data_IF_151577939608
#
_entry.id   IF_151577939608
#
_cell.length_a   1.000
_cell.length_b   1.000
_cell.length_c   1.000
_cell.angle_alpha   90.00
_cell.angle_beta   90.00
_cell.angle_gamma   90.00
#
_symmetry.space_group_name_H-M   'P 1'
#
loop_
_entity.id
_entity.type
_entity.pdbx_description
1 polymer ?
#
# COMPACT_ATOMS: atom_id res chain seq x y z
N UNK A 1 -59.11 59.85 0.20
CA UNK A 1 -60.13 59.91 -1.20
C UNK A 1 -58.74 58.99 -2.19
N UNK A 2 -59.60 58.07 -2.73
CA UNK A 2 -58.90 57.23 -3.62
C UNK A 2 -57.86 58.10 -5.44
N UNK A 3 -56.72 57.85 -5.57
CA UNK A 3 -56.64 58.34 -6.76
C UNK A 3 -55.66 57.00 -8.05
N UNK A 4 -56.52 56.34 -8.68
CA UNK A 4 -55.55 55.67 -9.51
C UNK A 4 -54.36 55.91 -9.90
N UNK A 5 -53.49 55.00 -10.36
CA UNK A 5 -52.36 55.07 -11.16
C UNK A 5 -52.08 53.60 -11.63
N UNK A 6 -52.05 53.74 -13.03
CA UNK A 6 -51.73 52.14 -13.55
C UNK A 6 -50.63 52.31 -13.58
N UNK A 7 -50.33 50.84 -14.19
CA UNK A 7 -49.36 50.62 -15.76
C UNK A 7 -48.45 49.35 -14.89
N UNK A 8 -48.16 48.42 -15.67
CA UNK A 8 -48.73 47.67 -16.82
C UNK A 8 -48.41 45.91 -16.74
N UNK A 9 -49.45 44.74 -17.31
CA UNK A 9 -48.75 44.04 -17.35
C UNK A 9 -47.53 43.65 -18.67
N UNK A 10 -46.49 42.76 -18.32
CA UNK A 10 -45.52 42.18 -18.52
C UNK A 10 -44.74 40.61 -18.44
N UNK A 11 -44.81 40.50 -19.68
CA UNK A 11 -44.06 39.11 -19.83
C UNK A 11 -44.21 37.51 -18.87
N UNK A 12 -44.76 36.39 -19.62
CA UNK A 12 -45.02 35.33 -19.68
C UNK A 12 -43.36 34.73 -19.42
N UNK A 13 -43.22 34.24 -18.17
CA UNK A 13 -42.01 33.18 -17.70
C UNK A 13 -42.29 31.79 -18.69
N UNK A 14 -41.73 31.62 -19.28
CA UNK A 14 -41.74 30.16 -20.08
C UNK A 14 -40.67 29.79 -18.57
N UNK A 15 -40.88 28.94 -18.19
CA UNK A 15 -40.18 27.99 -17.34
C UNK A 15 -39.37 27.02 -18.69
N UNK A 16 -38.32 27.09 -18.99
CA UNK A 16 -37.37 26.03 -19.52
C UNK A 16 -36.89 25.07 -18.36
N UNK A 17 -37.16 23.92 -18.42
CA UNK A 17 -36.97 23.21 -17.82
C UNK A 17 -35.92 22.27 -18.11
N UNK A 18 -34.50 22.28 -17.54
CA UNK A 18 -33.79 22.13 -17.46
C UNK A 18 -33.45 20.54 -17.18
N UNK A 19 -33.49 19.60 -17.90
CA UNK A 19 -33.83 18.34 -17.26
C UNK A 19 -32.15 17.99 -16.66
N UNK A 20 -31.83 18.35 -15.90
CA UNK A 20 -30.57 17.53 -15.22
C UNK A 20 -30.73 16.01 -15.21
N UNK A 21 -29.82 15.32 -16.14
CA UNK A 21 -30.12 13.55 -16.08
C UNK A 21 -28.23 13.60 -15.29
N UNK A 22 -29.70 13.53 -13.95
CA UNK A 22 -28.56 12.55 -12.96
C UNK A 22 -28.06 11.22 -13.26
N UNK A 23 -26.75 11.16 -13.70
CA UNK A 23 -26.12 10.02 -13.81
C UNK A 23 -26.37 9.24 -12.92
N UNK A 24 -26.71 7.80 -12.83
CA UNK A 24 -26.69 6.90 -11.60
C UNK A 24 -25.79 7.46 -11.01
N UNK A 25 -25.93 7.24 -9.79
CA UNK A 25 -24.86 7.55 -8.58
C UNK A 25 -24.46 6.23 -8.04
N UNK A 26 -23.42 5.41 -8.90
CA UNK A 26 -23.04 4.53 -8.87
C UNK A 26 -22.78 4.25 -7.15
N UNK A 27 -23.42 2.98 -6.73
CA UNK A 27 -23.03 2.85 -5.51
C UNK A 27 -21.28 2.45 -4.71
N UNK A 28 -21.20 3.12 -3.94
CA UNK A 28 -19.64 3.08 -3.58
C UNK A 28 -20.11 1.35 -3.03
N UNK A 29 -19.56 0.20 -3.66
CA UNK A 29 -18.95 -0.98 -2.90
C UNK A 29 -17.86 -0.76 -1.97
N UNK A 30 -18.06 -0.70 -0.63
CA UNK A 30 -16.80 -1.05 0.52
C UNK A 30 -15.92 -1.75 0.61
N UNK A 31 -14.49 -0.92 0.12
CA UNK A 31 -13.77 -1.29 -0.36
C UNK A 31 -12.42 -0.54 -1.56
N UNK A 32 -13.69 0.14 -2.45
CA UNK A 32 -12.84 0.35 -3.46
C UNK A 32 -13.39 2.43 -3.05
N UNK A 33 -12.59 2.99 -3.07
CA UNK A 33 -12.71 4.80 -3.04
C UNK A 33 -11.93 5.13 -3.91
N UNK A 34 -12.36 5.56 -4.82
CA UNK A 34 -12.27 6.57 -6.23
C UNK A 34 -11.96 5.82 -7.43
N UNK A 35 -10.11 5.12 -7.17
CA UNK A 35 -9.39 4.98 -8.39
C UNK A 35 -9.22 3.79 -8.94
N UNK A 36 -9.96 2.76 -8.38
CA UNK A 36 -10.02 1.77 -8.45
C UNK A 36 -10.37 1.11 -9.80
N UNK A 37 -9.91 0.57 -10.81
CA UNK A 37 -10.62 0.63 -11.94
C UNK A 37 -10.00 -0.88 -12.56
N UNK A 38 -10.71 -1.89 -12.58
CA UNK A 38 -10.56 -3.22 -12.46
C UNK A 38 -10.29 -3.39 -13.73
N UNK A 39 -8.93 -4.29 -13.69
CA UNK A 39 -8.74 -4.51 -15.56
C UNK A 39 -6.91 -4.12 -15.60
N UNK A 40 -6.40 -4.48 -16.68
CA UNK A 40 -4.98 -4.74 -16.66
C UNK A 40 -4.57 -3.68 -17.72
N UNK A 41 -4.11 -2.71 -17.22
CA UNK A 41 -3.94 -1.54 -18.08
C UNK A 41 -1.90 -1.23 -18.04
N UNK A 42 -1.95 -0.63 -18.75
CA UNK A 42 -0.39 -0.03 -18.90
C UNK A 42 -0.40 1.64 -19.61
N UNK A 43 0.38 2.24 -18.32
CA UNK A 43 0.28 3.43 -18.42
C UNK A 43 1.65 4.07 -17.75
N UNK A 44 2.53 4.90 -18.31
CA UNK A 44 3.52 6.04 -17.76
C UNK A 44 4.71 4.96 -17.17
N UNK A 45 4.78 3.85 -18.02
CA UNK A 45 5.85 2.65 -17.79
C UNK A 45 5.45 1.55 -16.58
N UNK A 46 4.13 1.56 -16.29
CA UNK A 46 3.76 1.15 -14.51
C UNK A 46 3.02 -0.26 -15.14
N UNK A 47 3.30 -1.22 -15.42
CA UNK A 47 2.00 -2.17 -15.02
C UNK A 47 0.64 -2.63 -14.49
N UNK A 48 0.00 -2.20 -14.37
CA UNK A 48 -1.27 -1.83 -13.13
C UNK A 48 -2.35 -2.97 -13.79
N UNK A 49 -2.48 -3.78 -12.30
CA UNK A 49 -4.23 -4.77 -12.37
C UNK A 49 -4.65 -4.36 -11.30
N UNK A 50 -5.66 -3.69 -11.37
CA UNK A 50 -6.70 -3.94 -10.38
C UNK A 50 -7.29 -4.55 -10.04
N UNK A 51 -8.42 -6.21 -9.26
CA UNK A 51 -8.90 -7.11 -9.70
C UNK A 51 -10.59 -6.47 -9.62
N UNK A 52 -11.14 -7.17 -9.28
CA UNK A 52 -12.84 -7.02 -8.94
C UNK A 52 -13.03 -7.71 -7.44
N UNK A 53 -13.59 -7.10 -6.45
CA UNK A 53 -14.08 -6.88 -5.32
C UNK A 53 -15.24 -8.59 -5.38
N UNK A 54 -14.94 -9.18 -4.26
CA UNK A 54 -15.40 -10.49 -3.63
C UNK A 54 -15.07 -11.86 -4.47
N UNK A 55 -13.80 -11.94 -4.96
CA UNK A 55 -13.17 -13.01 -5.53
C UNK A 55 -11.77 -13.39 -4.67
N UNK A 56 -11.52 -14.21 -4.52
CA UNK A 56 -10.60 -15.07 -4.07
C UNK A 56 -9.29 -15.07 -5.29
N UNK A 57 -8.69 -14.04 -5.98
CA UNK A 57 -7.62 -13.91 -6.64
C UNK A 57 -6.27 -14.63 -7.07
N UNK A 58 -6.45 -15.55 -7.70
CA UNK A 58 -4.87 -16.11 -7.98
C UNK A 58 -3.98 -15.48 -9.26
N UNK A 59 -3.42 -14.45 -8.79
CA UNK A 59 -3.02 -13.41 -9.54
C UNK A 59 -1.48 -13.72 -10.08
N UNK A 60 -1.39 -13.89 -11.12
CA UNK A 60 0.65 -13.99 -11.01
C UNK A 60 0.99 -13.45 -11.96
N UNK A 61 1.92 -12.41 -12.31
CA UNK A 61 2.74 -11.51 -13.28
C UNK A 61 4.06 -12.01 -13.77
N UNK A 62 4.73 -12.49 -14.85
CA UNK A 62 5.59 -12.97 -15.75
C UNK A 62 5.69 -12.32 -16.43
N UNK A 63 7.20 -12.18 -16.94
CA UNK A 63 7.69 -11.63 -18.25
C UNK A 63 8.66 -12.45 -18.98
N UNK A 64 8.74 -12.49 -20.32
CA UNK A 64 9.19 -13.72 -21.31
C UNK A 64 8.73 -12.68 -22.43
N UNK A 65 10.93 -12.69 -23.28
CA UNK A 65 10.88 -11.76 -24.06
C UNK A 65 10.18 -10.89 -24.49
N UNK A 66 10.62 -9.76 -23.04
CA UNK A 66 10.22 -8.75 -23.27
C UNK A 66 8.29 -8.44 -23.33
N UNK A 67 7.93 -9.62 -23.18
CA UNK A 67 6.53 -9.36 -23.14
C UNK A 67 6.11 -9.71 -21.22
N UNK A 68 5.40 -8.99 -20.58
CA UNK A 68 4.65 -8.74 -19.63
C UNK A 68 3.49 -9.72 -19.83
N UNK A 69 3.13 -11.09 -18.88
CA UNK A 69 1.90 -11.79 -18.85
C UNK A 69 1.32 -11.70 -17.62
N UNK A 70 0.03 -11.17 -17.12
CA UNK A 70 -0.93 -11.21 -15.99
C UNK A 70 -1.82 -12.27 -16.29
N UNK A 71 -2.00 -13.09 -15.05
CA UNK A 71 -2.84 -14.36 -15.37
C UNK A 71 -3.29 -14.50 -13.91
N UNK A 72 -4.90 -14.70 -14.02
CA UNK A 72 -5.32 -14.46 -12.47
C UNK A 72 -7.37 -15.72 -13.29
N UNK A 73 -6.46 -17.21 -12.65
CA UNK A 73 -8.30 -17.73 -13.13
C UNK A 73 -8.66 -17.53 -12.56
N UNK A 74 -9.20 -16.95 -11.42
CA UNK A 74 -10.21 -16.83 -10.46
C UNK A 74 -10.84 -15.29 -10.96
N UNK A 75 -10.57 -14.82 -11.58
CA UNK A 75 -10.92 -13.36 -11.98
C UNK A 75 -10.93 -13.59 -13.82
N UNK A 76 -12.29 -12.53 -14.08
CA UNK A 76 -12.06 -12.04 -15.59
C UNK A 76 -11.68 -11.02 -15.66
N UNK A 77 -10.47 -11.01 -16.53
CA UNK A 77 -9.69 -10.03 -16.98
C UNK A 77 -10.26 -8.94 -17.97
N UNK A 78 -10.09 -7.58 -17.91
CA UNK A 78 -10.47 -6.33 -18.77
C UNK A 78 -8.79 -6.24 -19.24
N UNK A 79 -8.93 -5.67 -20.67
CA UNK A 79 -7.37 -5.02 -20.96
C UNK A 79 -7.85 -3.66 -21.30
N UNK A 80 -6.48 -2.92 -20.97
CA UNK A 80 -7.33 -1.25 -21.47
C UNK A 80 -5.98 -0.98 -21.66
N UNK A 81 -5.07 0.20 -22.08
CA UNK A 81 -3.97 0.57 -22.98
C UNK A 81 -2.51 -0.14 -22.66
N UNK A 82 -2.23 -0.09 -23.70
CA UNK A 82 -0.99 -1.05 -23.59
C UNK A 82 -0.66 -2.65 -23.68
N UNK A 83 -2.15 -3.10 -23.61
CA UNK A 83 -2.23 -4.33 -22.97
C UNK A 83 -2.94 -4.88 -24.06
N UNK A 84 -3.07 -6.58 -24.25
CA UNK A 84 -4.75 -7.35 -25.05
C UNK A 84 -4.52 -8.22 -24.19
N UNK A 85 -5.81 -9.16 -24.47
CA UNK A 85 -6.30 -10.29 -23.91
C UNK A 85 -5.65 -11.34 -24.78
N UNK A 86 -5.60 -12.64 -23.90
CA UNK A 86 -5.44 -14.16 -24.63
C UNK A 86 -6.32 -14.78 -24.41
N UNK A 87 -6.51 -14.58 -23.21
CA UNK A 87 -8.07 -15.20 -23.09
C UNK A 87 -8.99 -14.29 -22.16
N UNK A 88 -10.00 -14.66 -21.05
CA UNK A 88 -10.91 -14.52 -19.77
C UNK A 88 -10.15 -14.26 -19.02
N UNK A 89 -8.71 -14.89 -18.64
CA UNK A 89 -7.89 -15.02 -17.39
C UNK A 89 -6.27 -14.87 -17.61
N UNK A 90 -6.41 -14.18 -19.15
CA UNK A 90 -4.67 -14.42 -19.01
C UNK A 90 -4.65 -12.81 -20.16
N UNK A 91 -3.96 -11.52 -19.91
CA UNK A 91 -3.82 -10.60 -20.47
C UNK A 91 -2.47 -10.58 -20.76
N UNK A 92 -1.70 -9.99 -22.01
CA UNK A 92 -0.41 -9.41 -22.31
C UNK A 92 -0.57 -8.04 -22.67
N UNK A 93 0.72 -7.92 -21.98
CA UNK A 93 1.58 -6.65 -22.12
C UNK A 93 2.56 -6.46 -22.74
N UNK A 94 2.70 -5.29 -23.77
CA UNK A 94 4.53 -5.15 -24.22
C UNK A 94 5.32 -4.42 -23.14
N UNK A 95 6.23 -4.90 -22.41
CA UNK A 95 7.22 -4.34 -21.50
C UNK A 95 7.95 -3.23 -22.57
N UNK A 96 7.66 -2.19 -22.02
CA UNK A 96 8.32 -0.86 -23.05
C UNK A 96 10.17 -1.14 -22.93
N UNK A 97 10.97 -0.70 -23.97
CA UNK A 97 12.21 -1.11 -23.80
C UNK A 97 12.93 0.18 -22.10
N UNK A 98 11.75 0.57 -21.55
CA UNK A 98 12.61 1.14 -19.91
C UNK A 98 10.77 0.98 -19.25
N UNK A 99 10.85 -0.73 -18.97
CA UNK A 99 9.76 -0.93 -17.63
C UNK A 99 10.39 0.29 -16.31
N UNK A 100 9.25 0.89 -15.92
CA UNK A 100 9.30 0.90 -14.58
C UNK A 100 7.95 0.77 -13.60
N UNK A 101 7.99 -1.06 -12.68
CA UNK A 101 6.89 -0.46 -12.04
C UNK A 101 6.51 -1.85 -12.38
N UNK A 102 5.58 -2.03 -10.96
CA UNK A 102 4.36 -3.40 -11.62
C UNK A 102 3.37 -2.88 -9.93
N UNK A 103 2.46 -2.53 -10.48
CA UNK A 103 1.28 -2.26 -9.68
C UNK A 103 0.02 -3.22 -9.08
N UNK A 104 -0.30 -4.23 -8.17
CA UNK A 104 -1.13 -4.94 -8.08
C UNK A 104 -1.86 -4.76 -7.00
N UNK A 105 -3.36 -4.57 -7.06
CA UNK A 105 -4.27 -4.43 -5.95
C UNK A 105 -5.46 -5.77 -5.97
N UNK A 106 -5.35 -6.25 -4.98
CA UNK A 106 -6.56 -7.64 -5.15
C UNK A 106 -7.72 -7.92 -4.19
N UNK A 107 -7.67 -6.40 -3.38
CA UNK A 107 -8.57 -5.63 -2.76
C UNK A 107 -9.36 -6.66 -1.75
N UNK A 108 -10.01 -7.64 -2.07
CA UNK A 108 -10.81 -8.85 -0.90
C UNK A 108 -10.29 -9.65 -0.75
N UNK A 109 -11.09 -11.02 -0.14
CA UNK A 109 -10.81 -12.07 -0.25
C UNK A 109 -9.61 -13.04 0.14
N UNK A 110 -9.19 -13.87 0.28
CA UNK A 110 -7.87 -14.46 0.79
C UNK A 110 -7.38 -14.96 -1.05
N UNK A 111 -6.43 -13.97 -1.00
CA UNK A 111 -5.85 -14.31 -2.56
C UNK A 111 -4.59 -14.31 -2.29
N UNK A 112 -3.76 -14.53 -3.76
CA UNK A 112 -2.41 -15.21 -3.65
C UNK A 112 -1.68 -14.10 -5.16
N UNK A 113 -0.80 -13.61 -4.83
CA UNK A 113 -0.54 -12.83 -5.89
C UNK A 113 1.44 -12.87 -5.73
N UNK A 114 1.64 -13.02 -7.02
CA UNK A 114 2.94 -13.43 -7.32
C UNK A 114 3.57 -12.60 -8.20
N UNK A 115 4.23 -11.99 -8.41
CA UNK A 115 5.37 -11.26 -9.35
C UNK A 115 6.59 -11.84 -9.30
N UNK A 116 6.79 -13.11 -10.59
CA UNK A 116 7.26 -14.05 -11.05
C UNK A 116 8.24 -12.98 -11.79
N UNK A 117 8.55 -11.75 -11.66
CA UNK A 117 9.88 -11.02 -12.34
C UNK A 117 10.60 -10.34 -11.18
N UNK A 118 11.91 -10.17 -12.03
CA UNK A 118 12.75 -8.87 -11.72
C UNK A 118 12.67 -7.21 -11.46
N UNK A 119 11.04 -7.11 -11.73
CA UNK A 119 10.51 -5.45 -12.25
C UNK A 119 10.07 -5.64 -10.23
N UNK A 120 10.63 -4.23 -9.99
CA UNK A 120 10.07 -3.50 -8.73
C UNK A 120 8.57 -3.77 -8.99
N UNK A 121 7.31 -3.75 -7.29
CA UNK A 121 5.89 -4.08 -7.35
C UNK A 121 5.71 -3.21 -6.31
N UNK A 122 4.77 -2.89 -6.13
CA UNK A 122 3.84 -2.49 -5.03
C UNK A 122 2.40 -2.74 -5.19
N UNK A 123 2.79 -3.97 -4.26
CA UNK A 123 1.21 -5.07 -3.91
C UNK A 123 0.69 -4.96 -2.97
N UNK A 124 -0.31 -4.44 -3.09
CA UNK A 124 -1.90 -4.31 -1.81
C UNK A 124 -2.65 -5.99 -2.25
N UNK A 125 -2.77 -6.64 -0.99
CA UNK A 125 -3.19 -7.42 -1.12
C UNK A 125 -4.83 -7.54 -0.31
N UNK A 126 -5.01 -6.34 0.77
CA UNK A 126 -6.44 -6.15 0.96
C UNK A 126 -6.81 -6.66 1.72
N UNK A 127 -8.16 -7.30 1.83
CA UNK A 127 -9.01 -7.53 3.38
C UNK A 127 -8.74 -9.08 2.87
N UNK A 128 -8.32 -10.40 3.78
CA UNK A 128 -8.71 -11.21 3.89
C UNK A 128 -6.85 -12.23 4.37
N UNK A 129 -6.94 -13.42 4.41
CA UNK A 129 -5.74 -13.80 4.37
C UNK A 129 -5.21 -14.16 3.61
N UNK A 130 -4.17 -13.80 2.89
CA UNK A 130 -3.16 -12.90 1.93
C UNK A 130 -1.89 -14.29 1.39
N UNK A 131 -1.57 -14.29 0.31
CA UNK A 131 -0.19 -14.48 0.26
C UNK A 131 0.69 -13.85 -0.89
N UNK A 132 1.50 -13.36 -0.23
CA UNK A 132 2.49 -12.53 -1.43
C UNK A 132 3.38 -12.46 -1.51
N UNK A 133 3.96 -12.64 -3.09
CA UNK A 133 5.61 -13.03 -3.03
C UNK A 133 5.59 -11.66 -4.76
N UNK A 134 6.66 -10.70 -3.92
CA UNK A 134 7.64 -9.50 -4.77
C UNK A 134 8.37 -9.98 -5.89
N UNK A 135 9.04 -10.62 -5.87
CA UNK A 135 9.88 -11.46 -6.71
C UNK A 135 11.34 -10.95 -6.96
N UNK A 136 12.34 -10.63 -7.72
CA UNK A 136 13.42 -10.18 -7.70
C UNK A 136 14.07 -8.72 -7.92
N UNK A 137 12.89 -8.36 -7.85
CA UNK A 137 12.97 -6.26 -7.47
C UNK A 137 12.77 -6.14 -6.55
N UNK A 138 13.17 -4.59 -6.21
CA UNK A 138 12.40 -3.94 -5.00
C UNK A 138 11.46 -3.71 -5.06
N UNK A 139 10.36 -4.47 -4.02
CA UNK A 139 9.22 -4.53 -4.41
C UNK A 139 8.49 -4.29 -2.94
N UNK A 140 7.45 -3.54 -2.94
CA UNK A 140 6.78 -2.73 -1.49
C UNK A 140 5.55 -3.74 -1.18
N UNK A 141 5.39 -4.49 -0.11
CA UNK A 141 4.14 -5.51 0.07
C UNK A 141 3.16 -5.29 1.04
N UNK A 142 2.00 -4.80 0.97
CA UNK A 142 0.89 -4.33 2.09
C UNK A 142 0.04 -5.90 1.88
N UNK A 143 0.13 -6.48 3.05
CA UNK A 143 -1.21 -7.42 2.77
C UNK A 143 -2.37 -6.99 3.02
N UNK A 144 -2.63 -6.37 4.51
CA UNK A 144 -3.51 -5.33 4.67
C UNK A 144 -4.71 -5.98 6.10
N UNK A 145 -5.80 -6.01 5.90
CA UNK A 145 -6.21 -6.88 7.02
C UNK A 145 -6.34 -8.38 6.56
N UNK A 146 -5.94 -9.20 8.12
CA UNK A 146 -6.36 -10.65 8.20
C UNK A 146 -4.92 -11.29 8.40
N UNK A 147 -4.50 -12.39 8.20
CA UNK A 147 -3.38 -12.88 8.55
C UNK A 147 -2.63 -13.35 7.31
N UNK A 148 -1.78 -12.23 7.15
CA UNK A 148 -1.16 -12.62 5.84
C UNK A 148 0.52 -13.29 5.84
N UNK A 149 0.51 -13.43 4.34
CA UNK A 149 2.11 -14.44 4.38
C UNK A 149 2.90 -13.16 3.55
N UNK A 150 4.51 -12.76 3.46
CA UNK A 150 4.34 -11.57 2.50
C UNK A 150 5.86 -11.96 2.53
N UNK A 151 6.13 -11.92 1.73
CA UNK A 151 7.42 -12.42 0.92
C UNK A 151 8.05 -11.82 -0.25
N UNK A 152 9.42 -11.45 -0.08
CA UNK A 152 9.83 -10.23 -0.47
C UNK A 152 10.57 -10.98 -1.72
N UNK A 153 11.69 -12.14 -1.92
CA UNK A 153 12.43 -13.05 -2.56
C UNK A 153 13.55 -12.52 -2.42
N UNK A 154 14.02 -11.40 -3.73
CA UNK A 154 15.64 -10.97 -3.68
C UNK A 154 15.12 -9.53 -4.05
N UNK A 155 16.06 -9.13 -4.09
CA UNK A 155 15.90 -7.05 -4.12
C UNK A 155 16.45 -6.65 -2.45
N UNK A 156 16.02 -6.09 -2.37
CA UNK A 156 15.36 -4.56 -1.38
C UNK A 156 14.35 -4.61 -1.28
N UNK A 157 13.88 -5.52 -0.34
CA UNK A 157 11.89 -5.25 -0.38
C UNK A 157 11.54 -4.75 1.26
N UNK A 158 9.98 -4.11 1.13
CA UNK A 158 9.61 -3.69 1.89
C UNK A 158 8.45 -4.31 2.58
N UNK A 159 7.88 -4.40 4.19
CA UNK A 159 6.78 -4.75 4.04
C UNK A 159 6.38 -3.18 4.64
N UNK A 160 5.10 -3.38 4.47
CA UNK A 160 4.53 -1.96 5.37
C UNK A 160 2.69 -2.19 5.17
N UNK A 161 2.82 -1.03 6.59
CA UNK A 161 1.62 -0.99 7.33
C UNK A 161 0.63 0.20 7.03
N UNK A 162 1.48 1.00 5.77
CA UNK A 162 1.02 2.59 5.86
C UNK A 162 -0.32 2.62 5.37
N UNK A 163 -1.35 1.58 5.20
CA UNK A 163 -2.01 1.53 4.22
C UNK A 163 -3.44 1.26 5.47
N UNK A 164 -3.09 0.39 6.15
CA UNK A 164 -3.83 -0.06 7.36
C UNK A 164 -4.18 1.67 7.87
N UNK A 165 -5.72 1.54 7.63
CA UNK A 165 -6.33 2.80 8.10
C UNK A 165 -6.76 2.56 9.57
N UNK A 166 -6.24 1.27 10.17
CA UNK A 166 -5.78 1.20 12.05
C UNK A 166 -6.04 2.49 12.70
N UNK A 167 -6.72 2.45 13.95
CA UNK A 167 -6.57 3.32 15.01
C UNK A 167 -5.42 2.86 15.58
N UNK A 168 -4.88 1.67 15.36
CA UNK A 168 -4.32 0.82 16.36
C UNK A 168 -2.44 0.55 15.56
N UNK A 169 -1.66 0.77 16.91
CA UNK A 169 -0.13 0.37 16.04
C UNK A 169 -0.29 -1.16 15.55
N UNK A 170 1.05 -1.27 14.96
CA UNK A 170 1.12 -2.53 15.14
C UNK A 170 2.82 -2.97 15.51
N UNK A 171 2.56 -4.51 15.83
CA UNK A 171 3.80 -4.70 16.00
C UNK A 171 4.89 -6.12 15.01
N UNK A 172 5.63 -5.10 14.84
CA UNK A 172 6.12 -5.94 13.26
C UNK A 172 7.70 -5.98 13.34
N UNK A 173 8.43 -6.86 13.12
CA UNK A 173 9.61 -7.23 12.84
C UNK A 173 10.21 -8.18 11.72
N UNK A 174 11.71 -7.67 11.18
CA UNK A 174 11.91 -9.05 10.04
C UNK A 174 12.72 -10.53 10.16
N UNK A 175 12.36 -10.92 11.46
CA UNK A 175 12.80 -12.16 11.75
C UNK A 175 12.50 -13.33 11.70
N UNK A 176 11.30 -13.56 10.93
CA UNK A 176 10.90 -14.67 9.95
C UNK A 176 10.01 -14.87 10.27
N UNK A 177 9.46 -15.11 12.04
CA UNK A 177 8.54 -15.62 12.46
C UNK A 177 7.22 -16.17 12.06
N UNK A 178 6.39 -16.83 12.32
CA UNK A 178 5.63 -16.87 11.61
C UNK A 178 3.83 -16.14 12.60
N UNK A 179 3.53 -16.03 12.32
CA UNK A 179 2.15 -15.22 12.61
C UNK A 179 2.22 -14.21 13.77
N UNK A 180 3.06 -13.67 14.21
CA UNK A 180 3.82 -12.56 15.05
C UNK A 180 3.74 -10.71 14.75
N UNK A 181 3.74 -10.95 13.69
CA UNK A 181 3.91 -9.51 13.17
C UNK A 181 1.92 -8.95 12.71
N UNK A 182 1.86 -7.28 12.78
CA UNK A 182 0.52 -6.63 12.79
C UNK A 182 -0.39 -6.68 13.69
N UNK A 183 -1.41 -5.63 13.62
CA UNK A 183 -1.83 -5.37 14.90
C UNK A 183 -3.10 -6.57 15.36
N UNK A 184 -3.91 -6.20 16.66
CA UNK A 184 -5.04 -7.29 16.43
C UNK A 184 -6.31 -7.43 15.56
N UNK A 185 -6.34 -6.78 14.78
CA UNK A 185 -7.16 -6.35 13.38
C UNK A 185 -7.08 -7.81 12.68
N UNK A 186 -5.80 -7.99 12.74
CA UNK A 186 -5.04 -9.41 11.65
C UNK A 186 -5.31 -10.71 12.22
N UNK A 187 -5.33 -10.76 13.92
CA UNK A 187 -6.13 -12.01 14.33
C UNK A 187 -5.78 -12.03 16.18
N UNK A 188 -5.55 -12.91 16.65
CA UNK A 188 -5.25 -13.51 18.30
C UNK A 188 -3.86 -13.20 17.73
N UNK A 189 -2.67 -13.09 18.71
CA UNK A 189 -1.41 -13.40 19.01
C UNK A 189 -1.08 -14.79 18.26
N UNK A 190 -0.08 -15.13 17.13
CA UNK A 190 0.40 -16.39 16.41
C UNK A 190 -0.74 -16.85 15.35
N UNK A 191 -1.57 -16.02 15.30
CA UNK A 191 -1.92 -16.00 13.74
C UNK A 191 -2.70 -14.52 13.32
N UNK A 192 -1.58 -13.66 13.27
CA UNK A 192 -1.44 -12.92 12.76
C UNK A 192 -0.89 -13.00 10.96
N UNK A 193 -0.09 -11.42 11.10
CA UNK A 193 0.78 -11.64 9.70
C UNK A 193 2.16 -12.49 9.90
N UNK A 194 3.13 -13.01 8.60
CA UNK A 194 4.77 -13.50 8.54
C UNK A 194 4.89 -12.43 7.50
N UNK A 195 6.23 -12.05 7.97
CA UNK A 195 7.10 -11.13 7.15
C UNK A 195 8.08 -12.21 6.84
N UNK A 196 8.37 -12.38 5.76
CA UNK A 196 9.62 -13.44 5.91
C UNK A 196 11.04 -13.06 5.82
N UNK A 197 11.76 -13.98 6.21
CA UNK A 197 13.19 -13.21 6.20
C UNK A 197 14.05 -12.62 5.26
N UNK A 198 13.22 -12.85 4.14
CA UNK A 198 13.72 -12.07 2.71
C UNK A 198 13.20 -10.82 2.18
N UNK A 199 12.64 -9.89 3.70
CA UNK A 199 12.20 -8.71 3.88
C UNK A 199 12.91 -8.00 4.41
N UNK A 200 13.71 -6.67 3.66
CA UNK A 200 14.47 -6.11 4.84
C UNK A 200 14.09 -4.75 5.26
N UNK A 201 13.22 -4.30 4.86
CA UNK A 201 12.88 -2.70 5.13
C UNK A 201 11.24 -2.50 5.77
N UNK A 202 11.04 -2.11 6.68
CA UNK A 202 9.76 -2.15 7.70
C UNK A 202 9.01 -0.64 7.25
N UNK A 203 7.71 -0.60 7.03
CA UNK A 203 6.76 0.83 7.41
C UNK A 203 5.86 0.47 7.83
N UNK A 204 5.35 1.69 9.39
CA UNK A 204 4.78 1.65 10.39
C UNK A 204 3.55 2.23 9.46
N UNK A 205 2.70 2.30 10.54
CA UNK A 205 1.42 2.92 10.55
C UNK A 205 1.15 4.51 10.60
N UNK A 206 0.59 5.55 11.17
CA UNK A 206 0.61 6.38 11.42
C UNK A 206 0.48 6.88 13.47
N UNK A 207 0.48 5.95 13.78
CA UNK A 207 0.14 5.90 15.14
C UNK A 207 1.23 5.45 15.77
N UNK A 208 1.43 4.87 17.30
CA UNK A 208 2.62 4.43 18.04
C UNK A 208 2.87 3.14 17.79
N UNK A 209 3.61 2.33 17.06
CA UNK A 209 3.93 1.45 16.49
C UNK A 209 5.49 1.06 17.24
N UNK A 210 5.47 -0.74 17.07
CA UNK A 210 6.76 -1.45 17.96
C UNK A 210 7.67 -1.98 16.46
N UNK A 211 8.60 -1.43 16.11
CA UNK A 211 9.01 -2.13 14.58
C UNK A 211 10.21 -2.80 14.84
N UNK A 212 10.94 -3.64 14.63
CA UNK A 212 12.32 -4.05 14.77
C UNK A 212 13.02 -4.49 13.24
N UNK A 213 14.06 -4.28 12.79
CA UNK A 213 14.67 -4.24 12.14
C UNK A 213 15.28 -5.92 12.44
N UNK A 214 16.54 -6.52 12.07
CA UNK A 214 17.02 -7.72 11.81
C UNK A 214 18.77 -7.66 11.74
N UNK A 215 19.41 -8.58 11.32
CA UNK A 215 20.92 -8.56 11.71
C UNK A 215 21.66 -7.79 10.68
N UNK A 216 20.86 -7.69 9.37
CA UNK A 216 21.22 -6.50 7.73
C UNK A 216 21.07 -5.45 8.39
N UNK A 217 21.66 -4.64 7.04
CA UNK A 217 21.32 -3.13 6.55
C UNK A 217 19.08 -3.07 6.91
N UNK A 218 18.58 -2.38 7.28
CA UNK A 218 16.88 -2.36 7.43
C UNK A 218 17.35 -0.63 6.67
N UNK A 219 16.01 -0.48 6.22
CA UNK A 219 15.33 0.84 6.01
C UNK A 219 14.35 0.45 6.82
N UNK A 220 13.62 1.67 7.83
CA UNK A 220 12.49 1.72 8.87
C UNK A 220 11.87 2.75 9.04
N UNK A 221 10.59 2.49 8.50
CA UNK A 221 9.90 4.24 8.67
C UNK A 221 8.55 4.24 9.49
N UNK A 222 8.91 4.62 11.02
CA UNK A 222 7.75 4.67 11.75
C UNK A 222 6.30 5.32 11.63
N UNK A 223 6.59 6.26 10.65
CA UNK A 223 6.11 7.23 9.91
C UNK A 223 5.74 8.23 11.48
N UNK A 224 4.27 8.12 11.79
CA UNK A 224 3.74 9.14 12.44
C UNK A 224 3.56 8.36 14.05
N UNK A 225 3.43 9.04 14.88
CA UNK A 225 3.18 8.28 16.26
C UNK A 225 4.25 8.38 16.99
N UNK A 226 4.19 7.93 18.37
CA UNK A 226 5.84 7.72 19.28
C UNK A 226 6.04 6.35 19.17
N UNK A 227 6.77 6.32 18.48
CA UNK A 227 7.21 4.85 17.65
C UNK A 227 8.24 4.00 18.60
N UNK A 228 7.97 2.62 18.89
CA UNK A 228 9.68 1.92 19.52
C UNK A 228 10.18 1.00 18.25
N UNK A 229 11.13 2.03 17.88
CA UNK A 229 12.05 1.33 16.69
C UNK A 229 13.45 0.45 17.46
N UNK A 230 13.75 -0.71 16.76
CA UNK A 230 14.89 -1.65 17.33
C UNK A 230 15.73 -1.14 15.73
N UNK A 231 16.77 -1.05 15.23
CA UNK A 231 17.60 -1.21 13.96
C UNK A 231 18.48 -2.82 14.73
N UNK A 232 18.87 -2.98 15.56
CA UNK A 232 19.41 -4.60 15.92
C UNK A 232 20.78 -4.43 15.66
N UNK A 233 20.81 -4.82 14.31
CA UNK A 233 22.49 -4.58 13.90
C UNK A 233 22.63 -4.73 12.16
N UNK A 234 23.00 -4.12 11.66
CA UNK A 234 23.66 -3.72 10.89
C UNK A 234 23.64 -1.60 10.29
N UNK A 235 23.88 -1.08 9.09
CA UNK A 235 23.92 0.35 9.24
C UNK A 235 22.75 0.82 8.62
N UNK A 236 21.94 1.07 9.27
CA UNK A 236 20.52 1.12 9.52
C UNK A 236 20.35 2.75 9.05
N UNK A 237 18.88 2.92 8.50
CA UNK A 237 18.37 4.36 8.60
C UNK A 237 16.92 4.12 8.86
N UNK A 238 16.38 4.94 10.23
CA UNK A 238 15.50 4.93 10.90
C UNK A 238 14.87 6.01 11.02
N UNK A 239 13.72 6.55 10.40
CA UNK A 239 12.78 7.37 10.60
C UNK A 239 11.34 7.12 11.28
N UNK A 240 11.00 8.44 12.11
CA UNK A 240 10.70 8.23 13.06
C UNK A 240 9.65 9.93 13.02
N UNK A 241 8.92 10.43 12.42
CA UNK A 241 8.07 11.61 12.36
C UNK A 241 7.74 12.10 13.34
N UNK A 242 6.86 11.24 14.05
CA UNK A 242 6.20 11.33 15.90
C UNK A 242 6.86 11.31 17.10
N UNK A 243 8.10 10.71 16.69
CA UNK A 243 8.73 11.23 17.60
C UNK A 243 8.92 9.33 18.48
N UNK A 244 9.33 9.13 19.56
CA UNK A 244 9.37 7.99 20.30
C UNK A 244 11.04 7.34 20.90
N UNK A 245 11.27 6.02 21.10
CA UNK A 245 12.25 5.57 21.55
C UNK A 245 12.99 4.35 20.06
N UNK A 246 14.21 5.42 19.39
CA UNK A 246 14.67 4.69 18.30
C UNK A 246 16.32 3.91 19.00
N UNK A 247 16.49 3.16 18.68
CA UNK A 247 17.85 2.34 19.19
C UNK A 247 18.36 1.73 17.47
N UNK A 248 19.09 2.48 16.94
CA UNK A 248 20.05 1.53 16.03
C UNK A 248 20.56 0.39 16.12
N UNK A 249 21.14 0.06 17.42
CA UNK A 249 21.54 -1.15 17.60
C UNK A 249 22.96 -1.45 17.37
N UNK A 250 23.72 -2.37 16.45
CA UNK A 250 24.67 -2.62 16.52
C UNK A 250 24.98 -2.00 15.03
N UNK A 251 26.09 -0.96 14.63
CA UNK A 251 26.76 -0.79 13.41
C UNK A 251 26.86 0.70 13.12
N UNK A 252 26.23 1.40 11.79
CA UNK A 252 26.90 2.73 11.78
C UNK A 252 25.23 3.14 11.27
N UNK A 253 24.73 3.45 12.50
CA UNK A 253 23.44 3.85 12.07
C UNK A 253 22.81 5.27 11.86
N UNK A 254 21.74 5.86 11.19
CA UNK A 254 21.16 6.81 11.14
C UNK A 254 19.99 6.97 11.80
N UNK A 255 19.51 7.93 12.50
CA UNK A 255 17.86 7.68 12.77
C UNK A 255 18.09 9.49 12.89
N UNK A 256 16.80 9.66 12.59
CA UNK A 256 16.05 10.71 11.61
C UNK A 256 14.42 11.27 12.74
N UNK A 257 14.26 11.58 13.33
CA UNK A 257 12.79 12.50 13.82
C UNK A 257 12.73 14.00 13.87
N UNK A 258 11.21 14.47 13.29
CA UNK A 258 10.53 15.33 13.71
C UNK A 258 10.03 16.02 15.43
N UNK A 259 11.03 15.96 15.75
CA UNK A 259 11.12 16.42 17.19
C UNK A 259 9.79 18.05 17.10
N UNK A 260 9.68 18.30 15.92
CA UNK A 260 8.94 19.54 15.76
C UNK A 260 6.76 19.54 16.16
N UNK A 261 6.75 18.06 15.94
CA UNK A 261 5.13 17.04 16.14
C UNK A 261 4.97 17.61 17.60
N UNK A 262 5.65 16.70 18.52
CA UNK A 262 5.50 17.14 20.08
C UNK A 262 7.69 16.48 20.42
N UNK A 263 7.94 17.33 20.72
CA UNK A 263 9.02 16.88 21.60
C UNK A 263 8.69 16.23 23.12
N UNK A 264 8.54 15.20 23.34
CA UNK A 264 8.41 14.57 24.64
C UNK A 264 9.70 13.83 25.48
N UNK A 265 10.03 14.34 26.66
CA UNK A 265 11.27 14.07 26.93
C UNK A 265 11.25 12.78 27.70
N UNK A 266 10.25 11.54 26.98
CA UNK A 266 10.46 10.20 26.70
C UNK A 266 11.03 10.06 25.46
N UNK A 267 11.42 10.93 24.27
CA UNK A 267 12.07 10.54 23.22
C UNK A 267 13.64 10.17 23.67
N UNK A 268 13.89 9.30 22.89
CA UNK A 268 14.99 8.24 23.38
C UNK A 268 15.38 7.89 22.11
N UNK A 269 17.14 8.28 21.90
CA UNK A 269 17.61 7.95 20.35
C UNK A 269 18.90 7.16 21.29
N UNK A 270 19.50 6.12 21.20
CA UNK A 270 20.49 5.12 21.40
C UNK A 270 20.89 4.09 20.09
N UNK A 271 22.12 4.37 20.35
CA UNK A 271 22.73 3.37 19.13
C UNK A 271 22.76 3.83 17.64
N UNK A 272 22.90 5.42 17.85
CA UNK A 272 22.35 5.85 16.29
C UNK A 272 23.93 6.99 16.22
N UNK A 273 24.45 6.79 15.25
CA UNK A 273 25.83 7.48 15.14
C UNK A 273 25.86 8.84 14.09
N UNK A 274 24.65 8.66 13.55
CA UNK A 274 24.27 10.30 13.19
C UNK A 274 23.15 10.37 13.82
N UNK A 275 22.06 11.67 13.81
CA UNK A 275 20.88 12.21 14.06
C UNK A 275 20.52 12.82 13.30
N UNK A 276 19.81 12.89 12.60
CA UNK A 276 19.12 14.43 12.21
C UNK A 276 17.95 14.58 12.45
N UNK A 277 18.01 15.89 13.81
CA UNK A 277 16.36 16.43 14.04
C UNK A 277 16.13 16.94 13.03
N UNK A 278 15.25 17.26 12.96
CA UNK A 278 14.37 18.02 11.47
C UNK A 278 13.81 19.22 13.13
N UNK A 279 14.84 20.10 13.06
CA UNK A 279 14.83 21.25 14.05
C UNK A 279 14.08 22.47 13.35
N UNK A 280 13.29 23.56 13.52
CA UNK A 280 12.76 24.79 12.89
C UNK A 280 13.34 25.56 12.20
#
# INVERSE_FOLDING_TARGET
MFRHHLIPALGGATLLGAALSAAPAVAATPGCYGDCQPGVVRSAGILKYDTTIGVNDRITVAVSGGVLTVTNPAGTLTAGAGCTLVDAHQARCQAATSTFGISLRSLDGADTVVNATGIAASIKAGDGDDRVTGGSGDDTLSGGFGADVLQGGGGSDTATYSEVGSRLGVTADLDGAAGDDGSSEDGPAGARDTIAADVENLVGTIVDDVLSGNAGRNVIDGRGGHDRVLGLGGDDDITAHGGGTLDGGAGADHCVSDLRLVPDPADVFVGCERTEVITP
#
